data_IF_655595615226
#
_entry.id   IF_655595615226
#
_cell.length_a   1.000
_cell.length_b   1.000
_cell.length_c   1.000
_cell.angle_alpha   90.00
_cell.angle_beta   90.00
_cell.angle_gamma   90.00
#
_symmetry.space_group_name_H-M   'P 1'
#
loop_
_entity.id
_entity.type
_entity.pdbx_description
1 polymer ?
#
# COMPACT_ATOMS: atom_id res chain seq x y z
N UNK A 1 -17.47 -5.49 -15.47
CA UNK A 1 -16.89 -5.37 -14.02
C UNK A 1 -18.22 -5.40 -13.17
N UNK A 2 -17.98 -5.60 -12.15
CA UNK A 2 -19.42 -5.24 -11.55
C UNK A 2 -20.09 -4.05 -11.24
N UNK A 3 -21.34 -3.64 -11.90
CA UNK A 3 -22.17 -2.35 -11.55
C UNK A 3 -22.48 -1.63 -10.45
N UNK A 4 -21.35 -1.81 -9.54
CA UNK A 4 -21.00 -1.18 -8.43
C UNK A 4 -19.69 -0.09 -9.08
N UNK A 5 -20.04 1.72 -8.65
CA UNK A 5 -19.16 2.64 -9.03
C UNK A 5 -18.53 2.67 -7.72
N UNK A 6 -17.15 3.66 -7.97
CA UNK A 6 -16.28 4.14 -6.77
C UNK A 6 -15.85 3.33 -5.61
N UNK A 7 -14.50 3.73 -4.98
CA UNK A 7 -14.08 2.51 -4.35
C UNK A 7 -14.44 2.03 -2.97
N UNK A 8 -15.36 2.89 -2.10
CA UNK A 8 -16.43 2.45 -1.24
C UNK A 8 -16.89 1.13 -1.27
N UNK A 9 -17.79 1.25 -2.45
CA UNK A 9 -18.95 0.25 -2.54
C UNK A 9 -18.09 -0.86 -3.68
N UNK A 10 -16.98 -0.49 -3.96
CA UNK A 10 -16.09 -1.67 -4.43
C UNK A 10 -15.57 -2.50 -3.31
N UNK A 11 -14.79 -1.69 -2.24
CA UNK A 11 -14.82 -2.38 -0.96
C UNK A 11 -15.14 -3.14 -0.46
N UNK A 12 -15.93 -1.80 -0.03
CA UNK A 12 -16.99 -2.87 1.07
C UNK A 12 -17.83 -4.60 0.43
N UNK A 13 -18.28 -4.64 -0.79
CA UNK A 13 -18.72 -5.45 -1.63
C UNK A 13 -18.04 -6.50 -1.58
N UNK A 14 -16.41 -6.71 -1.77
CA UNK A 14 -15.18 -7.21 -1.56
C UNK A 14 -15.03 -7.88 -0.04
N UNK A 15 -15.18 -7.00 0.72
CA UNK A 15 -14.57 -7.51 1.99
C UNK A 15 -15.67 -8.21 2.80
N UNK A 16 -16.75 -8.22 2.60
CA UNK A 16 -17.68 -9.44 2.83
C UNK A 16 -17.44 -11.07 2.68
N UNK A 17 -17.06 -11.44 1.40
CA UNK A 17 -16.41 -12.58 1.33
C UNK A 17 -15.08 -13.03 2.27
N UNK A 18 -15.35 -14.09 3.01
CA UNK A 18 -14.38 -14.91 4.00
C UNK A 18 -13.07 -14.58 3.70
N UNK A 19 -12.07 -14.44 4.53
CA UNK A 19 -11.00 -14.69 4.26
C UNK A 19 -10.51 -12.72 3.37
N UNK A 20 -11.21 -12.05 2.66
CA UNK A 20 -11.10 -10.82 1.91
C UNK A 20 -10.71 -10.06 3.29
N UNK A 21 -10.08 -9.56 3.80
CA UNK A 21 -9.84 -8.25 4.82
C UNK A 21 -9.04 -7.22 3.88
N UNK A 22 -8.97 -5.80 4.59
CA UNK A 22 -8.36 -4.95 3.84
C UNK A 22 -6.84 -4.44 3.15
N UNK A 23 -6.18 -5.68 2.63
CA UNK A 23 -5.21 -5.88 2.33
C UNK A 23 -5.88 -6.16 0.57
N UNK A 24 -6.70 -7.77 0.76
CA UNK A 24 -6.54 -8.00 -0.52
C UNK A 24 -8.02 -7.26 -1.06
N UNK A 25 -8.70 -6.52 0.30
CA UNK A 25 -9.87 -5.80 -0.43
C UNK A 25 -9.57 -4.89 -1.00
N UNK A 26 -7.89 -4.23 -1.40
CA UNK A 26 -7.55 -3.71 -2.20
C UNK A 26 -6.92 -4.15 -3.55
N UNK A 27 -5.80 -5.25 -3.17
CA UNK A 27 -5.12 -6.03 -3.61
C UNK A 27 -5.62 -6.08 -5.44
N UNK A 28 -6.81 -6.89 -4.43
CA UNK A 28 -7.28 -7.71 -5.98
C UNK A 28 -8.16 -6.54 -7.02
N UNK A 29 -8.12 -5.43 -6.45
CA UNK A 29 -8.91 -4.25 -7.56
C UNK A 29 -7.68 -3.88 -8.00
N UNK A 30 -6.21 -3.44 -7.48
CA UNK A 30 -5.13 -3.04 -7.77
C UNK A 30 -4.44 -3.62 -8.77
N UNK A 31 -4.60 -4.96 -8.50
CA UNK A 31 -4.28 -5.97 -9.95
C UNK A 31 -4.94 -6.32 -11.19
N UNK A 32 -6.38 -5.71 -10.89
CA UNK A 32 -7.27 -5.88 -12.23
C UNK A 32 -6.81 -4.04 -12.68
N UNK A 33 -5.84 -3.41 -12.18
CA UNK A 33 -5.80 -2.06 -12.31
C UNK A 33 -7.21 -1.01 -12.31
N UNK A 34 -8.11 -1.66 -11.74
CA UNK A 34 -9.04 -0.52 -11.49
C UNK A 34 -9.29 0.79 -11.06
N UNK A 35 -9.73 1.53 -11.93
CA UNK A 35 -8.95 3.51 -11.32
C UNK A 35 -9.64 3.98 -10.48
N UNK A 36 -10.42 3.20 -9.64
CA UNK A 36 -10.62 3.94 -8.35
C UNK A 36 -9.90 2.70 -6.75
N UNK A 37 -9.19 2.08 -7.38
CA UNK A 37 -8.05 1.99 -6.25
C UNK A 37 -6.90 2.39 -6.66
N UNK A 38 -6.25 3.51 -7.99
CA UNK A 38 -5.47 4.03 -7.97
C UNK A 38 -4.47 4.54 -6.76
N UNK A 39 -5.53 5.13 -5.88
CA UNK A 39 -5.13 6.05 -5.11
C UNK A 39 -5.24 5.35 -3.50
N UNK A 40 -4.70 4.22 -3.65
CA UNK A 40 -4.59 3.31 -2.29
C UNK A 40 -3.30 2.53 -2.59
N UNK A 41 -2.80 1.87 -1.17
CA UNK A 41 -1.71 0.77 -0.93
C UNK A 41 -2.32 -0.38 -0.60
N UNK A 42 -1.67 -1.60 -0.89
CA UNK A 42 -2.25 -2.47 -0.08
C UNK A 42 -1.40 -3.19 1.08
N UNK A 43 -1.40 -2.74 1.95
CA UNK A 43 -0.47 -2.59 3.05
C UNK A 43 -0.36 -4.54 3.37
N UNK A 44 0.76 -5.22 2.86
CA UNK A 44 1.50 -6.27 2.99
C UNK A 44 2.63 -6.12 4.33
N UNK A 45 3.10 -7.41 4.85
CA UNK A 45 4.24 -8.07 5.51
C UNK A 45 5.22 -6.67 4.80
N UNK A 46 5.91 -6.65 4.07
CA UNK A 46 6.50 -6.09 2.62
C UNK A 46 6.71 -4.72 3.26
N UNK A 47 5.36 -4.10 3.12
CA UNK A 47 5.15 -2.62 3.19
C UNK A 47 5.53 -2.16 4.75
N UNK A 48 4.56 -3.58 5.63
CA UNK A 48 5.34 -2.75 7.08
C UNK A 48 6.72 -2.92 7.51
N UNK A 49 7.71 -3.86 6.81
CA UNK A 49 8.50 -4.15 7.06
C UNK A 49 9.49 -2.42 6.42
N UNK A 50 9.16 -1.89 5.32
CA UNK A 50 9.51 -0.84 5.23
C UNK A 50 9.29 0.28 6.01
N UNK A 51 7.69 0.21 6.55
CA UNK A 51 7.68 1.55 7.27
C UNK A 51 8.27 1.36 8.59
N UNK A 52 8.64 0.09 8.99
CA UNK A 52 9.23 -0.03 10.31
C UNK A 52 10.61 0.20 10.17
N UNK A 53 10.92 0.03 8.89
CA UNK A 53 12.08 0.56 9.13
C UNK A 53 12.76 1.64 9.18
N UNK A 54 11.60 2.92 8.52
CA UNK A 54 11.64 4.00 8.40
C UNK A 54 10.86 4.36 9.74
N UNK A 55 11.19 3.78 11.18
CA UNK A 55 10.29 4.39 12.29
C UNK A 55 8.90 4.17 12.41
N UNK A 56 7.99 3.96 11.32
CA UNK A 56 6.57 3.99 11.44
C UNK A 56 6.04 3.10 12.41
N UNK A 57 6.43 3.12 13.27
CA UNK A 57 5.78 1.83 13.79
C UNK A 57 4.45 2.25 14.47
N UNK A 58 3.31 2.17 13.65
CA UNK A 58 1.96 2.01 14.14
C UNK A 58 1.44 0.96 13.84
N UNK A 59 1.00 0.26 15.00
CA UNK A 59 -0.16 -1.15 14.55
C UNK A 59 -1.25 -0.84 13.46
N UNK A 60 -1.17 0.44 13.03
CA UNK A 60 -2.83 0.17 12.23
C UNK A 60 -2.61 0.51 10.90
N UNK A 61 -3.28 -0.38 9.86
CA UNK A 61 -3.09 -0.41 8.94
C UNK A 61 -3.46 0.95 7.86
N UNK A 62 -4.17 1.63 8.41
CA UNK A 62 -4.27 2.85 7.92
C UNK A 62 -3.59 4.17 8.04
N UNK A 63 -2.74 3.76 9.32
CA UNK A 63 -1.49 5.20 9.55
C UNK A 63 -0.39 4.50 8.06
N UNK A 64 -0.06 3.36 8.16
CA UNK A 64 0.83 2.61 7.25
C UNK A 64 0.85 2.97 5.68
N UNK A 65 -0.75 2.46 5.51
CA UNK A 65 -1.00 3.55 4.58
C UNK A 65 -1.26 5.07 4.04
N UNK A 66 -1.66 5.79 4.71
CA UNK A 66 -1.92 7.24 5.03
C UNK A 66 -0.23 7.60 4.41
N UNK A 67 0.47 7.19 5.55
CA UNK A 67 1.90 7.69 5.20
C UNK A 67 2.50 7.21 4.06
N UNK A 68 2.01 5.93 3.38
CA UNK A 68 3.01 5.59 1.77
C UNK A 68 2.18 6.41 0.92
N UNK A 69 1.09 6.52 0.99
CA UNK A 69 0.06 7.68 -0.13
C UNK A 69 1.24 8.86 0.13
N UNK A 70 1.07 9.37 1.28
CA UNK A 70 1.57 10.80 0.92
C UNK A 70 3.23 10.57 0.34
N UNK A 71 4.02 9.82 1.20
CA UNK A 71 5.43 9.85 0.32
C UNK A 71 5.33 9.46 -1.39
N UNK A 72 4.29 8.29 -1.97
CA UNK A 72 3.61 8.36 -3.39
C UNK A 72 3.33 10.05 -3.62
N UNK A 73 2.75 10.77 -3.03
CA UNK A 73 2.48 12.17 -3.52
C UNK A 73 3.81 12.97 -3.74
N UNK A 74 4.53 13.05 -2.49
CA UNK A 74 6.07 14.02 -2.78
C UNK A 74 6.60 13.05 -3.64
N UNK A 75 6.34 12.31 -4.13
CA UNK A 75 7.60 11.58 -5.32
C UNK A 75 7.15 11.51 -6.05
N UNK A 76 5.81 12.20 -6.50
CA UNK A 76 5.30 12.91 -7.95
C UNK A 76 4.72 11.38 -8.34
N UNK A 77 4.17 9.87 -7.92
CA UNK A 77 3.72 8.53 -7.98
C UNK A 77 2.54 8.37 -7.96
N UNK A 78 1.76 8.06 -8.17
CA UNK A 78 0.46 7.24 -7.74
C UNK A 78 0.83 6.04 -6.69
N UNK A 79 -0.16 6.06 -5.70
CA UNK A 79 0.41 5.18 -4.79
C UNK A 79 0.11 3.76 -5.09
N UNK A 80 -0.46 3.56 -6.08
CA UNK A 80 -0.31 2.09 -6.89
C UNK A 80 0.74 1.57 -7.19
N UNK A 81 2.04 2.80 -8.11
CA UNK A 81 2.66 2.84 -8.96
C UNK A 81 4.01 2.54 -7.45
N UNK A 82 3.94 3.55 -6.29
CA UNK A 82 4.32 3.23 -4.64
C UNK A 82 4.34 2.09 -4.14
N UNK A 83 3.55 1.57 -4.34
CA UNK A 83 3.11 -0.05 -3.68
C UNK A 83 3.98 -0.83 -4.90
N UNK A 84 3.54 -0.98 -6.31
CA UNK A 84 4.54 -1.81 -7.06
C UNK A 84 6.09 -1.78 -6.82
N UNK A 85 6.46 -0.37 -6.80
CA UNK A 85 7.99 -0.48 -6.45
C UNK A 85 8.32 -1.10 -5.05
N UNK A 86 7.48 -0.88 -3.97
CA UNK A 86 7.84 -1.40 -2.91
C UNK A 86 8.14 -2.78 -2.94
N UNK A 87 6.77 -3.05 -3.46
CA UNK A 87 6.88 -4.85 -3.61
C UNK A 87 7.74 -5.28 -4.10
N UNK A 88 8.16 -4.93 -5.69
CA UNK A 88 8.93 -5.75 -6.51
C UNK A 88 10.17 -5.34 -6.43
N UNK A 89 11.01 -4.46 -5.29
CA UNK A 89 12.18 -3.60 -5.12
C UNK A 89 11.98 -3.76 -3.57
N UNK A 90 11.83 -4.32 -2.80
CA UNK A 90 11.37 -4.34 -1.32
C UNK A 90 12.86 -4.39 -0.78
N UNK A 91 13.72 -5.11 -1.05
CA UNK A 91 15.35 -5.34 -0.53
C UNK A 91 15.96 -4.18 -1.40
N UNK A 92 15.93 -3.43 -1.31
CA UNK A 92 16.49 -1.69 -2.44
C UNK A 92 16.55 -1.20 -1.60
N UNK A 93 14.61 -0.89 -1.14
CA UNK A 93 14.08 0.41 -0.09
C UNK A 93 14.69 -0.29 1.37
N UNK A 94 14.75 -1.76 1.67
CA UNK A 94 15.36 -1.93 3.48
C UNK A 94 16.82 -1.42 3.00
N UNK A 95 17.58 -1.95 2.36
CA UNK A 95 18.92 -1.65 2.17
C UNK A 95 19.57 0.35 2.10
N UNK A 96 18.98 0.56 1.36
CA UNK A 96 18.60 1.91 1.40
C UNK A 96 18.58 2.76 3.28
N UNK A 97 17.57 2.12 3.71
CA UNK A 97 16.86 2.87 4.55
C UNK A 97 17.99 2.36 5.48
N UNK A 98 18.50 1.48 6.05
CA UNK A 98 19.58 1.08 6.36
C UNK A 98 21.00 1.17 6.66
N UNK A 99 21.93 1.77 4.90
CA UNK A 99 22.88 2.64 5.01
C UNK A 99 22.54 3.89 5.50
N UNK A 100 21.43 4.56 4.99
CA UNK A 100 21.35 6.04 5.55
C UNK A 100 21.30 6.25 6.92
N UNK A 101 20.52 5.04 7.66
CA UNK A 101 20.58 5.17 9.29
C UNK A 101 21.92 5.18 10.06
N UNK A 102 22.93 4.38 9.45
CA UNK A 102 24.13 4.16 9.57
C UNK A 102 25.33 5.52 9.43
N UNK A 103 24.69 6.29 8.87
CA UNK A 103 25.29 7.55 8.55
C UNK A 103 25.22 9.01 9.29
N UNK A 104 24.26 8.45 9.86
CA UNK A 104 23.37 9.78 11.15
C UNK A 104 24.23 9.30 12.68
#
# INVERSE_FOLDING_TARGET
>A
MLALSGHKAKFDFITKFHGIAAKYGRNIWMDLADPDFETCIAVDERVKAIAKALGVSSAKYATVEAFFVECAREAHLTPWEADRLMYNFNGYFLAVIEDAGNEA
#
